data_IF_971584539030
#
_entry.id   IF_971584539030
#
_cell.length_a   1.000
_cell.length_b   1.000
_cell.length_c   1.000
_cell.angle_alpha   90.00
_cell.angle_beta   90.00
_cell.angle_gamma   90.00
#
_symmetry.space_group_name_H-M   'P 1'
#
loop_
_entity.id
_entity.type
_entity.pdbx_description
1 polymer ?
#
# COMPACT_ATOMS: atom_id res chain seq x y z
N UNK A 1 -12.26 -33.03 -47.58
CA UNK A 1 -13.10 -31.97 -46.39
C UNK A 1 -12.53 -32.42 -45.17
N UNK A 2 -11.44 -32.35 -44.72
CA UNK A 2 -10.47 -32.36 -43.94
C UNK A 2 -9.46 -31.79 -43.04
N UNK A 3 -8.85 -30.14 -44.77
CA UNK A 3 -7.80 -29.24 -44.15
C UNK A 3 -8.48 -28.11 -43.83
N UNK A 4 -9.45 -27.56 -43.51
CA UNK A 4 -9.83 -26.11 -43.30
C UNK A 4 -10.29 -26.15 -41.63
N UNK A 5 -9.87 -27.24 -40.99
CA UNK A 5 -9.61 -26.79 -39.61
C UNK A 5 -9.14 -26.14 -38.71
N UNK A 6 -7.25 -26.64 -39.31
CA UNK A 6 -6.39 -26.55 -38.41
C UNK A 6 -5.83 -24.73 -38.58
N UNK A 7 -6.02 -24.21 -39.66
CA UNK A 7 -5.60 -22.73 -39.67
C UNK A 7 -6.52 -22.05 -38.50
N UNK A 8 -7.14 -22.60 -38.08
CA UNK A 8 -8.26 -21.02 -36.89
C UNK A 8 -7.66 -21.59 -36.02
N UNK A 9 -7.44 -22.31 -35.12
CA UNK A 9 -6.93 -22.84 -33.60
C UNK A 9 -5.48 -21.87 -33.74
N UNK A 10 -4.31 -21.82 -34.42
CA UNK A 10 -3.51 -21.02 -34.39
C UNK A 10 -3.29 -19.86 -34.35
N UNK A 11 -4.44 -19.14 -34.60
CA UNK A 11 -4.72 -17.59 -35.06
C UNK A 11 -5.18 -17.39 -33.89
N UNK A 12 -6.28 -18.24 -32.59
CA UNK A 12 -6.40 -17.76 -31.57
C UNK A 12 -5.90 -18.02 -30.32
N UNK A 13 -4.18 -18.68 -30.77
CA UNK A 13 -3.39 -18.43 -29.51
C UNK A 13 -2.45 -17.15 -29.91
N UNK A 14 -2.16 -16.78 -31.39
CA UNK A 14 -1.11 -15.87 -31.37
C UNK A 14 -2.28 -14.32 -31.32
N UNK A 15 -3.73 -14.34 -31.04
CA UNK A 15 -4.55 -13.14 -30.60
C UNK A 15 -4.88 -13.41 -28.98
N UNK A 16 -4.68 -14.05 -28.01
CA UNK A 16 -4.69 -14.35 -26.87
C UNK A 16 -3.74 -13.93 -26.26
N UNK A 17 -2.33 -13.59 -26.83
CA UNK A 17 -1.21 -12.87 -26.89
C UNK A 17 -0.96 -11.14 -26.44
N UNK A 18 -1.71 -10.47 -27.13
CA UNK A 18 -1.62 -9.53 -27.56
C UNK A 18 -2.70 -8.26 -27.03
N UNK A 19 -3.83 -8.82 -25.67
CA UNK A 19 -4.53 -8.03 -25.09
C UNK A 19 -4.89 -8.05 -23.74
N UNK A 20 -3.41 -8.31 -23.01
CA UNK A 20 -3.36 -7.68 -21.55
C UNK A 20 -2.71 -6.66 -21.85
N UNK A 21 -3.16 -5.84 -22.66
CA UNK A 21 -2.63 -4.38 -22.51
C UNK A 21 -3.41 -3.42 -21.19
N UNK A 22 -2.71 -4.10 -19.81
CA UNK A 22 -3.19 -3.54 -19.01
C UNK A 22 -3.00 -1.80 -19.01
N UNK A 23 -4.53 -1.59 -19.08
CA UNK A 23 -4.72 -0.15 -18.89
C UNK A 23 -4.14 0.54 -17.67
N UNK A 24 -3.15 0.58 -17.97
CA UNK A 24 -2.06 1.59 -17.10
C UNK A 24 -2.95 2.83 -16.06
N UNK A 25 -3.60 2.53 -15.00
CA UNK A 25 -4.17 3.79 -14.29
C UNK A 25 -3.50 5.04 -14.20
N UNK A 26 -3.69 6.46 -14.07
CA UNK A 26 -3.43 7.42 -14.38
C UNK A 26 -2.26 7.63 -13.28
N UNK A 27 -2.28 6.54 -12.36
CA UNK A 27 -1.39 6.63 -11.30
C UNK A 27 -0.52 4.94 -10.88
N UNK A 28 1.03 5.22 -10.50
CA UNK A 28 2.02 4.54 -10.26
C UNK A 28 2.20 4.22 -8.85
N UNK A 29 1.85 2.63 -8.22
CA UNK A 29 2.42 2.72 -6.74
C UNK A 29 3.61 3.51 -6.73
N UNK A 30 3.39 4.29 -4.98
CA UNK A 30 4.71 5.42 -5.03
C UNK A 30 5.89 4.08 -4.24
N UNK A 31 6.54 4.36 -4.28
CA UNK A 31 7.66 3.49 -3.71
C UNK A 31 9.37 4.22 -3.49
N UNK A 32 8.95 4.41 -2.30
CA UNK A 32 10.49 5.59 -1.52
C UNK A 32 11.62 4.19 -1.80
N UNK A 33 12.72 4.41 -2.78
CA UNK A 33 13.99 3.44 -3.13
C UNK A 33 15.06 3.61 -1.98
N UNK A 34 15.61 3.02 -1.38
CA UNK A 34 16.79 3.76 -0.01
C UNK A 34 17.56 2.39 -0.50
N UNK A 35 19.07 2.59 -0.10
CA UNK A 35 20.36 2.56 -0.58
C UNK A 35 20.59 0.20 -0.10
N UNK A 36 19.72 0.51 0.98
CA UNK A 36 19.46 -1.66 1.06
C UNK A 36 18.21 -1.66 1.12
N UNK A 37 17.41 -1.22 0.48
CA UNK A 37 15.71 -1.53 -0.11
C UNK A 37 14.85 -0.83 0.06
N UNK A 38 13.39 -0.81 0.31
CA UNK A 38 12.30 -0.06 -0.30
C UNK A 38 11.23 0.57 0.69
N UNK A 39 10.77 0.76 0.46
CA UNK A 39 9.41 1.18 1.26
C UNK A 39 7.95 1.46 0.14
N UNK A 40 7.01 0.78 0.35
CA UNK A 40 5.82 0.36 -0.34
C UNK A 40 5.25 0.66 -0.07
N UNK A 41 4.78 2.43 -0.13
CA UNK A 41 3.79 2.94 0.65
C UNK A 41 2.23 3.31 0.08
N UNK A 42 2.14 2.37 -1.07
CA UNK A 42 1.59 1.98 -1.97
C UNK A 42 0.21 0.73 -1.74
N UNK A 43 1.07 -0.14 -1.18
CA UNK A 43 0.63 -1.82 -0.53
C UNK A 43 1.15 -1.86 0.74
N UNK A 44 2.01 -1.18 1.46
CA UNK A 44 2.15 -1.30 2.97
C UNK A 44 2.98 -2.04 3.33
N UNK A 45 3.97 -2.13 2.68
CA UNK A 45 5.38 -3.35 3.55
C UNK A 45 6.36 -2.28 2.94
N UNK A 46 7.75 -3.28 4.21
CA UNK A 46 8.72 -2.77 4.10
C UNK A 46 9.91 -3.68 3.00
N UNK A 47 10.28 -3.68 1.88
CA UNK A 47 11.91 -4.93 1.95
C UNK A 47 13.04 -4.49 2.07
N UNK A 48 13.70 -4.99 2.93
CA UNK A 48 14.84 -4.94 3.31
C UNK A 48 16.09 -5.96 2.91
N UNK A 49 16.78 -5.37 1.54
CA UNK A 49 17.85 -6.29 1.14
C UNK A 49 19.09 -6.54 1.81
N UNK A 50 19.77 -8.07 1.82
CA UNK A 50 20.95 -7.84 2.29
C UNK A 50 22.20 -9.01 1.68
N UNK A 51 23.14 -8.56 1.61
CA UNK A 51 24.38 -9.35 0.86
C UNK A 51 25.15 -9.95 1.45
N UNK A 52 25.84 -10.98 1.67
CA UNK A 52 27.01 -11.81 2.61
C UNK A 52 27.88 -12.21 1.44
N UNK A 53 28.80 -11.88 1.37
CA UNK A 53 29.96 -13.48 0.54
C UNK A 53 30.36 -14.37 1.28
N UNK A 54 30.41 -15.38 0.69
CA UNK A 54 30.65 -16.90 1.20
C UNK A 54 32.07 -16.88 1.41
N UNK A 55 32.45 -17.52 2.88
CA UNK A 55 33.47 -17.55 3.66
C UNK A 55 34.65 -18.82 2.64
N UNK A 56 35.78 -18.18 1.83
CA UNK A 56 36.87 -18.63 1.49
C UNK A 56 37.28 -19.44 2.38
N UNK A 57 38.54 -20.81 1.91
CA UNK A 57 38.91 -21.53 3.03
C UNK A 57 37.77 -22.73 3.79
N UNK A 58 36.76 -22.83 3.89
CA UNK A 58 35.89 -23.50 4.21
C UNK A 58 34.90 -24.42 3.68
N UNK A 59 34.57 -25.62 3.87
CA UNK A 59 33.57 -26.26 3.26
C UNK A 59 32.30 -25.62 2.58
N UNK A 60 32.10 -26.21 1.35
CA UNK A 60 30.86 -24.94 1.20
C UNK A 60 29.60 -24.75 1.18
N UNK A 61 28.84 -26.31 2.05
CA UNK A 61 27.78 -26.28 2.75
C UNK A 61 27.47 -25.23 3.76
N UNK A 62 29.19 -25.05 4.97
CA UNK A 62 29.28 -24.21 6.13
C UNK A 62 29.13 -22.96 5.67
N UNK A 63 30.25 -22.73 5.00
CA UNK A 63 30.11 -21.47 4.76
C UNK A 63 28.62 -20.61 3.82
N UNK A 64 27.76 -21.80 3.53
CA UNK A 64 26.46 -20.92 3.07
C UNK A 64 25.59 -20.45 4.72
N UNK A 65 25.65 -22.30 4.95
CA UNK A 65 24.82 -21.52 6.35
C UNK A 65 25.56 -20.87 7.44
N UNK A 66 26.49 -20.05 7.31
CA UNK A 66 27.38 -19.27 7.65
C UNK A 66 26.49 -17.79 6.71
N UNK A 67 26.83 -17.69 6.24
CA UNK A 67 26.52 -16.73 5.20
C UNK A 67 24.51 -16.31 5.15
N UNK A 68 24.03 -17.40 5.25
CA UNK A 68 22.88 -17.60 5.85
C UNK A 68 22.46 -17.07 6.66
N UNK A 69 22.54 -17.45 8.27
CA UNK A 69 22.34 -16.31 9.42
C UNK A 69 22.59 -14.83 9.39
N UNK A 70 24.04 -15.39 8.59
CA UNK A 70 24.18 -13.56 8.34
C UNK A 70 23.90 -12.49 7.70
N UNK A 71 22.97 -13.17 6.85
CA UNK A 71 22.48 -12.26 5.68
C UNK A 71 21.19 -12.19 7.00
N UNK A 72 20.18 -13.11 7.21
CA UNK A 72 19.13 -12.68 7.84
C UNK A 72 19.56 -11.65 8.86
N UNK A 73 20.12 -11.97 9.76
CA UNK A 73 20.31 -10.67 10.95
C UNK A 73 20.69 -9.51 10.06
N UNK A 74 21.51 -9.19 9.25
CA UNK A 74 21.63 -8.37 8.05
C UNK A 74 20.13 -7.43 7.37
N UNK A 75 19.26 -8.52 6.84
CA UNK A 75 17.88 -8.12 6.26
C UNK A 75 17.18 -7.41 7.32
N UNK A 76 17.16 -8.15 8.65
CA UNK A 76 16.12 -8.05 9.91
C UNK A 76 16.81 -6.25 10.38
N UNK A 77 18.44 -6.15 10.32
CA UNK A 77 18.78 -4.73 11.22
C UNK A 77 18.54 -3.92 10.01
N UNK A 78 18.70 -3.86 8.26
CA UNK A 78 18.23 -3.06 7.42
C UNK A 78 16.78 -2.97 7.37
N UNK A 79 16.39 -3.98 7.65
CA UNK A 79 13.99 -3.62 7.80
C UNK A 79 14.09 -3.09 9.26
N UNK A 80 14.26 -2.54 10.33
CA UNK A 80 14.48 -2.45 11.51
C UNK A 80 14.99 -0.80 11.62
N UNK A 81 16.14 -0.58 10.79
CA UNK A 81 16.32 0.60 10.29
C UNK A 81 15.01 1.56 9.35
N UNK A 82 14.75 0.94 8.48
CA UNK A 82 13.75 1.52 7.66
C UNK A 82 12.99 1.89 8.34
N UNK A 83 11.74 0.47 9.28
CA UNK A 83 10.90 1.21 10.17
C UNK A 83 10.85 1.90 11.10
N UNK A 84 12.23 2.09 11.70
CA UNK A 84 12.37 3.36 12.82
C UNK A 84 12.33 4.82 11.80
N UNK A 85 12.88 4.62 10.83
CA UNK A 85 12.21 6.32 10.02
C UNK A 85 11.42 6.28 9.44
N UNK A 86 10.22 5.52 9.43
CA UNK A 86 9.03 5.91 8.86
C UNK A 86 8.64 6.61 9.81
N UNK A 87 7.88 8.22 9.03
CA UNK A 87 7.18 9.77 9.88
C UNK A 87 5.47 8.35 10.15
N UNK A 88 5.66 8.37 11.27
CA UNK A 88 3.97 8.13 12.50
C UNK A 88 2.82 8.93 11.41
N UNK A 89 3.65 11.00 11.91
CA UNK A 89 2.58 11.87 11.40
C UNK A 89 3.73 13.01 10.60
N UNK A 90 3.43 14.47 10.59
CA UNK A 90 3.91 15.38 10.46
C UNK A 90 5.02 15.92 11.28
N UNK A 91 4.99 15.66 12.50
CA UNK A 91 6.18 15.66 13.97
C UNK A 91 6.90 14.61 14.02
N UNK A 92 6.72 13.24 14.08
CA UNK A 92 7.31 11.98 14.55
C UNK A 92 7.27 11.07 13.87
N UNK A 93 8.74 10.36 14.23
CA UNK A 93 8.81 8.99 13.52
C UNK A 93 8.96 8.08 13.95
N UNK A 94 8.87 6.75 14.25
CA UNK A 94 8.73 5.51 15.14
C UNK A 94 9.65 5.18 15.72
N UNK A 95 10.71 6.00 15.07
CA UNK A 95 11.98 5.73 16.36
C UNK A 95 12.27 6.89 17.43
N UNK A 96 10.90 7.96 17.43
CA UNK A 96 10.89 8.58 18.68
C UNK A 96 9.81 7.95 19.39
N UNK A 97 9.17 6.71 19.38
CA UNK A 97 8.63 5.75 20.33
C UNK A 97 9.08 4.91 21.13
N UNK A 98 9.50 4.69 21.98
CA UNK A 98 9.96 4.14 22.42
C UNK A 98 9.42 2.90 23.37
N UNK A 99 8.39 3.00 23.40
CA UNK A 99 7.39 1.98 23.87
C UNK A 99 7.23 1.03 22.95
N UNK A 100 7.25 1.49 21.91
CA UNK A 100 6.61 0.87 20.51
C UNK A 100 8.22 -0.08 19.95
N UNK A 101 9.52 0.06 20.34
CA UNK A 101 10.87 -0.39 19.68
C UNK A 101 10.78 -2.06 19.93
N UNK A 102 10.38 -2.78 21.21
CA UNK A 102 9.92 -4.00 21.21
C UNK A 102 9.25 -5.05 20.51
N UNK A 103 8.15 -4.21 20.06
CA UNK A 103 7.16 -4.88 19.33
C UNK A 103 6.97 -4.46 18.10
N UNK A 104 8.06 -3.30 17.67
CA UNK A 104 8.19 -3.35 16.05
C UNK A 104 9.75 -4.14 16.00
N UNK A 105 10.46 -4.74 16.89
CA UNK A 105 11.36 -5.59 16.64
C UNK A 105 10.71 -6.62 16.56
N UNK A 106 9.88 -7.31 16.93
CA UNK A 106 9.28 -8.52 16.92
C UNK A 106 8.25 -8.88 15.53
N UNK A 107 8.03 -7.45 15.20
CA UNK A 107 6.94 -7.44 13.78
C UNK A 107 8.30 -7.70 12.58
N UNK A 108 9.54 -6.74 12.60
CA UNK A 108 10.27 -6.84 11.73
C UNK A 108 11.56 -8.51 11.96
N UNK A 109 11.31 -9.31 13.17
CA UNK A 109 11.85 -10.89 13.35
C UNK A 109 10.91 -11.48 12.62
N UNK A 110 9.34 -11.39 12.35
CA UNK A 110 8.40 -12.20 11.59
C UNK A 110 8.90 -12.21 10.12
N UNK A 111 8.95 -10.83 9.71
CA UNK A 111 9.23 -10.57 8.29
C UNK A 111 9.43 -12.08 7.39
N UNK A 112 8.68 -12.04 5.98
CA UNK A 112 9.16 -13.09 5.41
C UNK A 112 9.75 -12.76 4.13
N UNK A 113 11.01 -13.83 3.74
CA UNK A 113 11.74 -14.02 2.99
C UNK A 113 11.12 -13.91 1.59
N UNK A 114 11.33 -13.10 0.54
CA UNK A 114 10.64 -12.92 -0.62
C UNK A 114 11.52 -13.13 -2.02
N UNK A 115 13.30 -13.70 -1.55
CA UNK A 115 13.59 -13.83 -2.46
C UNK A 115 15.14 -13.93 -1.77
N UNK A 116 15.31 -15.12 -2.49
CA UNK A 116 16.91 -15.52 -1.74
C UNK A 116 17.67 -16.53 -2.81
N UNK A 117 19.17 -16.28 -2.64
CA UNK A 117 20.10 -16.87 -3.59
C UNK A 117 21.31 -16.89 -3.64
N UNK A 118 22.34 -17.83 -4.14
CA UNK A 118 23.37 -17.44 -4.21
C UNK A 118 24.25 -16.90 -5.55
N UNK A 119 24.67 -15.58 -6.19
CA UNK A 119 25.62 -15.25 -7.66
C UNK A 119 27.06 -15.25 -7.20
N UNK A 120 27.47 -15.06 -7.57
CA UNK A 120 29.32 -15.13 -7.80
C UNK A 120 29.89 -15.13 -6.67
N UNK A 121 29.39 -16.17 -5.84
CA UNK A 121 29.56 -16.31 -4.47
C UNK A 121 29.44 -15.37 -3.28
N UNK A 122 28.55 -14.63 -3.55
CA UNK A 122 27.93 -13.82 -2.70
C UNK A 122 26.13 -14.38 -2.33
N UNK A 123 25.95 -14.66 -0.82
CA UNK A 123 24.71 -14.82 -0.78
C UNK A 123 23.71 -13.52 -0.47
N UNK A 124 22.33 -13.70 -1.26
CA UNK A 124 21.53 -12.75 -1.12
C UNK A 124 20.37 -12.94 -0.97
N UNK A 125 19.41 -12.35 0.24
CA UNK A 125 18.44 -12.49 0.60
C UNK A 125 17.57 -10.84 0.47
N UNK A 126 16.17 -11.11 0.34
CA UNK A 126 15.17 -10.26 0.67
C UNK A 126 14.32 -10.50 1.26
N UNK A 127 13.78 -9.46 2.61
CA UNK A 127 12.86 -10.06 3.21
C UNK A 127 11.86 -8.57 3.55
N UNK A 128 10.75 -9.14 3.76
CA UNK A 128 9.02 -8.69 3.26
C UNK A 128 8.26 -8.42 4.77
N UNK A 129 8.34 -6.88 5.33
CA UNK A 129 7.71 -6.58 6.43
C UNK A 129 6.61 -5.74 6.17
N UNK A 130 5.80 -6.38 6.74
CA UNK A 130 4.35 -5.89 6.72
C UNK A 130 4.20 -4.55 7.78
N UNK A 131 3.49 -3.81 6.95
CA UNK A 131 3.82 -2.03 7.41
C UNK A 131 1.95 -1.96 7.93
N UNK A 132 0.95 -2.80 6.90
CA UNK A 132 0.01 -2.72 7.03
C UNK A 132 -0.65 -4.37 8.18
N UNK A 133 -2.06 -4.63 7.93
CA UNK A 133 -1.98 -5.68 8.95
C UNK A 133 -2.57 -5.67 10.31
N UNK A 134 -2.67 -7.17 11.08
CA UNK A 134 -3.19 -7.08 12.33
C UNK A 134 -1.52 -7.32 12.89
N UNK A 135 -0.46 -7.51 11.59
CA UNK A 135 0.96 -7.92 12.19
C UNK A 135 1.95 -7.25 12.10
N UNK A 136 1.28 -5.73 10.97
CA UNK A 136 1.97 -4.76 10.65
C UNK A 136 2.52 -3.93 11.78
N UNK A 137 3.29 -3.17 11.42
CA UNK A 137 4.14 -1.58 12.33
C UNK A 137 2.53 -0.91 12.58
N UNK A 138 1.29 -0.52 11.82
CA UNK A 138 0.36 0.12 11.89
C UNK A 138 -0.10 -0.55 13.18
N UNK A 139 -0.55 -1.72 13.43
CA UNK A 139 -1.39 -2.04 14.21
C UNK A 139 -0.71 -1.79 15.95
N UNK A 140 0.89 -1.54 15.96
CA UNK A 140 1.63 -1.35 16.98
C UNK A 140 1.98 0.29 17.23
N UNK A 141 1.69 1.08 16.34
CA UNK A 141 1.75 2.42 16.29
C UNK A 141 0.03 2.77 16.83
N UNK A 142 -0.49 2.27 16.68
CA UNK A 142 -2.30 2.24 16.73
C UNK A 142 -2.48 2.29 18.62
N UNK A 143 -1.72 1.35 19.21
CA UNK A 143 -1.55 1.65 20.73
C UNK A 143 -1.17 2.62 21.10
N UNK A 144 -0.36 3.80 20.93
CA UNK A 144 -0.02 4.64 21.45
C UNK A 144 -0.93 5.88 20.75
N UNK A 145 -1.37 5.93 19.51
CA UNK A 145 -2.11 7.17 18.72
C UNK A 145 -3.40 6.91 18.77
N UNK A 146 -3.93 5.89 19.08
CA UNK A 146 -5.56 5.81 19.08
C UNK A 146 -6.42 6.22 20.60
N UNK A 147 -7.11 7.08 20.30
CA UNK A 147 -8.16 7.55 21.89
C UNK A 147 -8.65 6.12 22.26
N UNK A 148 -8.66 6.09 23.91
CA UNK A 148 -8.95 4.96 24.71
C UNK A 148 -10.73 5.09 24.61
N UNK A 149 -10.86 3.63 23.41
CA UNK A 149 -12.24 3.27 23.42
C UNK A 149 -13.45 3.49 24.53
N UNK A 150 -14.47 4.06 24.49
CA UNK A 150 -15.55 4.37 25.60
C UNK A 150 -15.75 2.62 25.95
N UNK A 151 -14.68 2.09 27.23
CA UNK A 151 -15.07 0.65 27.76
C UNK A 151 -16.66 0.53 28.10
N UNK A 152 -17.48 -0.02 27.15
CA UNK A 152 -18.70 -0.77 27.52
C UNK A 152 -19.06 -0.42 29.06
N UNK A 153 -19.74 -0.13 29.58
CA UNK A 153 -20.12 -0.05 30.79
C UNK A 153 -20.17 -0.70 31.64
N UNK A 154 -19.43 -1.21 32.59
CA UNK A 154 -19.54 -2.50 33.49
C UNK A 154 -20.85 -2.88 33.50
N UNK A 155 -21.20 -4.00 33.40
CA UNK A 155 -22.03 -4.63 33.66
C UNK A 155 -22.23 -4.60 35.21
N UNK A 156 -22.84 -3.69 35.41
CA UNK A 156 -23.16 -3.99 37.13
C UNK A 156 -23.39 -5.35 37.32
N UNK A 157 -22.75 -6.45 38.38
CA UNK A 157 -23.33 -7.60 39.12
C UNK A 157 -24.44 -7.30 39.20
N UNK A 158 -25.47 -8.20 38.46
CA UNK A 158 -27.19 -8.08 39.00
C UNK A 158 -27.53 -8.84 40.19
N UNK A 159 -27.04 -8.10 41.50
CA UNK A 159 -27.06 -8.92 42.91
C UNK A 159 -28.41 -9.46 43.28
N UNK A 160 -28.54 -10.90 43.27
CA UNK A 160 -29.35 -11.17 44.00
C UNK A 160 -30.88 -11.88 43.28
N UNK A 161 -31.03 -13.28 43.45
CA UNK A 161 -32.44 -13.31 43.37
C UNK A 161 -32.68 -15.00 42.29
N UNK A 162 -32.92 -16.09 42.91
CA UNK A 162 -33.44 -17.37 42.88
C UNK A 162 -33.59 -17.69 41.87
N UNK A 163 -33.81 -19.20 41.53
CA UNK A 163 -34.49 -20.24 40.61
C UNK A 163 -35.84 -19.87 40.68
N UNK A 164 -36.41 -20.36 39.00
CA UNK A 164 -37.74 -20.58 38.99
C UNK A 164 -37.82 -20.16 37.26
N UNK A 165 -38.37 -20.92 36.66
CA UNK A 165 -39.46 -20.77 35.69
C UNK A 165 -38.77 -20.80 34.61
N UNK A 166 -38.88 -22.18 33.54
CA UNK A 166 -39.57 -22.40 32.07
C UNK A 166 -39.57 -21.25 31.21
N UNK A 167 -38.92 -21.38 30.34
CA UNK A 167 -40.14 -21.43 28.80
C UNK A 167 -39.90 -19.81 28.05
N UNK A 168 -39.33 -19.49 27.76
CA UNK A 168 -39.83 -18.78 26.01
C UNK A 168 -39.14 -19.12 25.09
N UNK A 169 -39.14 -19.86 24.48
CA UNK A 169 -38.83 -19.84 23.07
C UNK A 169 -38.75 -18.73 21.49
N UNK A 170 -37.71 -17.79 21.60
CA UNK A 170 -37.84 -17.17 20.66
C UNK A 170 -37.56 -17.85 19.38
N UNK A 171 -38.57 -17.07 18.19
CA UNK A 171 -39.09 -17.45 17.30
C UNK A 171 -38.08 -17.00 16.40
N UNK A 172 -36.92 -17.43 15.21
CA UNK A 172 -36.17 -16.41 14.20
C UNK A 172 -36.86 -15.79 13.76
N UNK A 173 -36.41 -14.33 13.58
CA UNK A 173 -36.97 -13.20 13.12
C UNK A 173 -36.62 -13.66 12.07
N UNK A 174 -37.31 -13.60 10.44
CA UNK A 174 -37.31 -13.84 9.03
C UNK A 174 -36.48 -12.19 8.69
N UNK A 175 -35.28 -12.46 7.54
CA UNK A 175 -34.60 -11.48 7.16
C UNK A 175 -35.95 -10.96 5.63
N UNK A 176 -35.97 -10.11 6.14
CA UNK A 176 -36.46 -9.57 4.54
C UNK A 176 -35.34 -9.77 2.98
N UNK A 177 -35.91 -10.56 2.03
CA UNK A 177 -35.14 -10.94 1.11
C UNK A 177 -34.83 -9.41 0.67
N UNK A 178 -33.55 -10.38 -0.41
CA UNK A 178 -33.00 -8.92 -1.39
C UNK A 178 -33.43 -8.90 -2.71
N UNK A 179 -33.70 -7.26 -2.82
CA UNK A 179 -34.39 -7.23 -4.44
C UNK A 179 -33.26 -6.50 -5.26
N UNK A 180 -32.71 -7.72 -6.07
CA UNK A 180 -31.62 -7.17 -7.42
C UNK A 180 -33.20 -6.91 -8.53
N UNK A 181 -32.26 -5.33 -8.97
CA UNK A 181 -32.64 -5.16 -10.17
C UNK A 181 -32.01 -3.34 -10.58
N UNK A 182 -31.29 -2.94 -11.51
CA UNK A 182 -31.40 -3.59 -12.86
C UNK A 182 -30.49 -3.07 -13.45
N UNK A 183 -29.84 -3.54 -14.40
CA UNK A 183 -28.22 -3.23 -15.17
C UNK A 183 -28.72 -2.52 -16.57
N UNK A 184 -27.80 -1.37 -16.55
CA UNK A 184 -27.49 -0.59 -17.81
C UNK A 184 -28.72 0.49 -18.11
N UNK A 185 -27.66 1.72 -18.61
CA UNK A 185 -27.34 1.55 -19.65
C UNK A 185 -25.93 2.73 -19.62
N UNK A 186 -24.78 2.69 -20.10
CA UNK A 186 -23.39 3.36 -20.81
C UNK A 186 -24.41 5.11 -21.62
N UNK A 187 -23.74 6.15 -21.30
CA UNK A 187 -23.89 6.96 -21.85
C UNK A 187 -22.74 8.25 -21.52
N UNK A 188 -22.15 7.99 -22.75
CA UNK A 188 -21.01 9.63 -23.51
C UNK A 188 -20.78 10.62 -21.89
N UNK A 189 -20.06 11.30 -21.51
CA UNK A 189 -19.27 12.13 -20.41
C UNK A 189 -19.55 13.67 -21.13
N UNK A 190 -19.71 14.54 -20.00
CA UNK A 190 -19.56 15.80 -19.93
C UNK A 190 -19.61 16.18 -18.60
N UNK A 191 -18.61 17.37 -18.12
CA UNK A 191 -18.23 17.46 -16.92
C UNK A 191 -19.31 18.63 -16.97
N UNK A 192 -19.58 18.42 -15.17
CA UNK A 192 -20.62 19.60 -14.49
C UNK A 192 -21.21 19.21 -13.36
N UNK A 193 -21.71 19.68 -12.04
CA UNK A 193 -21.21 19.14 -10.80
C UNK A 193 -22.73 18.46 -9.57
N UNK A 194 -22.26 17.93 -8.79
CA UNK A 194 -23.08 18.21 -7.51
C UNK A 194 -23.77 16.52 -7.02
N UNK A 195 -23.32 15.15 -7.36
CA UNK A 195 -24.11 14.30 -6.05
C UNK A 195 -22.54 14.01 -5.32
N UNK A 196 -22.42 14.57 -4.66
CA UNK A 196 -21.33 14.02 -3.52
C UNK A 196 -21.80 12.81 -3.12
N UNK A 197 -22.70 12.42 -3.05
CA UNK A 197 -23.58 10.74 -2.61
C UNK A 197 -23.02 9.69 -4.30
N UNK A 198 -22.37 9.77 -4.61
CA UNK A 198 -21.89 9.43 -6.44
C UNK A 198 -20.15 8.66 -5.68
N UNK A 199 -19.59 9.99 -4.85
CA UNK A 199 -18.12 9.10 -4.77
C UNK A 199 -17.74 8.61 -4.14
N UNK A 200 -17.20 7.59 -3.88
CA UNK A 200 -17.13 6.52 -2.85
C UNK A 200 -15.78 6.31 -2.49
N UNK A 201 -14.62 7.17 -2.42
CA UNK A 201 -13.54 7.52 -1.97
C UNK A 201 -13.35 9.04 -2.69
N UNK A 202 -11.66 9.33 -2.40
CA UNK A 202 -11.38 10.74 -2.20
C UNK A 202 -10.14 10.97 -2.68
N UNK A 203 -9.78 10.89 -3.77
CA UNK A 203 -8.12 11.52 -4.08
C UNK A 203 -7.58 12.74 -4.11
N UNK A 204 -6.18 13.28 -3.16
CA UNK A 204 -5.62 14.40 -2.98
C UNK A 204 -4.80 14.43 -4.14
N UNK A 205 -4.48 15.50 -5.02
CA UNK A 205 -3.58 15.82 -5.26
C UNK A 205 -2.63 16.70 -4.42
N UNK A 206 -1.50 16.16 -3.85
CA UNK A 206 -0.63 16.93 -3.47
C UNK A 206 0.66 16.57 -3.88
N UNK A 207 0.97 16.58 -5.43
CA UNK A 207 1.94 16.61 -6.22
C UNK A 207 3.34 17.91 -5.82
N UNK A 208 2.47 19.30 -6.04
CA UNK A 208 2.82 20.31 -5.95
C UNK A 208 2.68 21.09 -4.68
N UNK A 209 2.42 20.53 -3.81
CA UNK A 209 1.98 20.91 -2.13
C UNK A 209 3.23 20.37 -1.47
N UNK A 210 4.25 19.80 -2.32
CA UNK A 210 5.31 18.80 -1.41
C UNK A 210 5.24 18.20 -0.20
N UNK A 211 3.76 17.29 -0.32
CA UNK A 211 3.38 16.25 0.73
C UNK A 211 4.50 14.81 0.61
N UNK A 212 4.83 14.63 1.89
CA UNK A 212 5.63 13.21 2.05
C UNK A 212 4.39 11.85 2.64
N UNK A 213 4.52 11.02 2.28
CA UNK A 213 3.78 9.84 2.91
C UNK A 213 4.34 9.65 4.54
N UNK A 214 3.03 9.50 5.37
CA UNK A 214 3.54 9.36 6.52
C UNK A 214 2.35 7.87 7.24
N UNK A 215 2.51 6.90 8.34
CA UNK A 215 1.63 6.28 8.37
C UNK A 215 0.53 6.26 8.95
N UNK A 216 0.23 8.03 9.47
CA UNK A 216 -1.08 8.33 10.14
C UNK A 216 -0.94 10.40 9.59
N UNK A 217 -1.34 10.27 8.16
CA UNK A 217 -1.05 11.89 7.50
C UNK A 217 -2.85 12.25 8.43
N UNK A 218 -2.44 13.48 8.36
CA UNK A 218 -3.81 14.73 8.63
C UNK A 218 -4.08 15.69 7.12
N UNK A 219 -5.23 15.45 6.51
CA UNK A 219 -5.51 16.29 6.17
C UNK A 219 -6.60 17.44 7.31
N UNK A 220 -6.04 18.87 6.78
CA UNK A 220 -6.27 20.12 7.78
C UNK A 220 -6.60 20.86 6.92
N UNK A 221 -7.66 21.90 7.57
CA UNK A 221 -8.16 22.93 6.40
C UNK A 221 -6.80 24.22 6.64
N UNK A 222 -7.18 25.47 6.14
CA UNK A 222 -6.16 26.73 6.07
C UNK A 222 -5.93 27.13 7.46
N UNK A 223 -6.71 26.89 8.16
CA UNK A 223 -6.85 27.80 10.11
C UNK A 223 -6.53 26.31 10.51
N UNK A 224 -6.10 25.19 10.09
CA UNK A 224 -5.13 24.35 11.19
C UNK A 224 -6.68 23.25 11.67
N UNK A 225 -7.51 22.80 10.97
CA UNK A 225 -8.43 22.49 11.91
C UNK A 225 -8.52 20.56 10.78
N UNK A 226 -8.75 19.60 11.72
CA UNK A 226 -8.64 18.59 11.24
C UNK A 226 -9.80 17.93 10.46
N UNK A 227 -9.50 17.97 8.53
CA UNK A 227 -10.90 17.13 7.79
C UNK A 227 -10.52 15.54 8.10
N UNK A 228 -9.40 15.38 8.13
CA UNK A 228 -9.22 13.72 7.81
C UNK A 228 -7.74 13.51 8.80
N UNK A 229 -7.95 12.47 9.67
CA UNK A 229 -7.39 11.83 10.50
C UNK A 229 -7.12 10.81 11.70
N UNK A 230 -6.44 10.74 12.22
CA UNK A 230 -6.64 9.46 13.25
C UNK A 230 -7.76 9.18 13.85
N UNK A 231 -8.41 10.48 14.31
CA UNK A 231 -9.58 11.01 15.06
C UNK A 231 -10.87 10.57 14.43
N UNK A 232 -10.45 11.02 13.42
CA UNK A 232 -12.05 11.09 12.48
C UNK A 232 -12.30 9.14 11.25
N UNK A 233 -11.31 8.86 10.99
CA UNK A 233 -11.39 6.86 11.21
C UNK A 233 -11.75 5.86 11.76
N UNK A 234 -12.48 5.50 11.56
CA UNK A 234 -13.24 3.70 12.55
C UNK A 234 -11.58 3.66 13.05
N UNK A 235 -11.33 2.77 14.48
CA UNK A 235 -10.64 2.21 14.89
C UNK A 235 -9.89 1.14 14.42
N UNK A 236 -10.80 0.23 13.67
CA UNK A 236 -10.62 -1.16 13.00
C UNK A 236 -9.59 -0.29 12.19
N UNK A 237 -9.75 0.44 10.93
CA UNK A 237 -9.18 0.81 9.53
C UNK A 237 -7.32 1.20 10.53
N UNK A 238 -7.99 2.34 10.88
CA UNK A 238 -6.37 2.90 11.70
C UNK A 238 -5.79 2.20 12.65
N UNK A 239 -6.11 1.25 13.01
CA UNK A 239 -5.70 -0.25 13.43
C UNK A 239 -4.81 -1.10 12.72
N UNK A 240 -4.82 -1.32 11.16
CA UNK A 240 -4.83 -2.18 10.63
C UNK A 240 -4.47 -1.75 9.10
N UNK A 241 -4.25 -0.50 8.59
CA UNK A 241 -3.98 -0.02 7.76
C UNK A 241 -3.30 1.71 7.99
N UNK A 242 -2.66 1.82 6.99
CA UNK A 242 -2.33 3.40 6.74
C UNK A 242 -3.23 4.52 6.53
N UNK A 243 -3.77 5.06 6.51
CA UNK A 243 -4.94 6.31 6.76
C UNK A 243 -4.79 6.40 5.06
N UNK A 244 -3.73 7.05 4.49
CA UNK A 244 -3.51 7.15 3.57
C UNK A 244 -3.16 5.77 2.23
N UNK A 245 -3.29 5.37 0.93
CA UNK A 245 -2.92 4.86 -0.17
C UNK A 245 -2.25 6.15 -0.73
N UNK A 246 -0.72 5.99 -0.96
CA UNK A 246 0.35 6.75 -1.74
C UNK A 246 0.80 5.91 -3.29
N UNK A 247 0.51 7.45 -4.12
CA UNK A 247 0.50 7.00 -5.43
C UNK A 247 1.39 8.22 -6.34
N UNK A 248 1.97 8.14 -7.45
CA UNK A 248 2.66 8.89 -8.31
C UNK A 248 1.84 9.11 -9.22
N UNK A 249 1.57 10.55 -10.29
CA UNK A 249 1.27 10.52 -11.59
C UNK A 249 2.02 9.64 -12.46
N UNK A 250 1.19 8.42 -12.95
CA UNK A 250 1.78 8.26 -14.28
C UNK A 250 2.47 9.21 -14.97
N UNK A 251 3.72 8.71 -15.31
CA UNK A 251 4.29 10.20 -16.17
C UNK A 251 3.80 9.88 -17.83
N UNK A 252 3.18 10.60 -18.46
CA UNK A 252 2.06 10.52 -19.49
C UNK A 252 3.41 10.07 -20.70
N UNK A 253 4.27 10.01 -20.75
CA UNK A 253 5.37 9.47 -21.47
C UNK A 253 6.33 9.32 -21.19
N UNK A 254 6.07 7.73 -21.64
CA UNK A 254 6.95 6.04 -22.12
C UNK A 254 6.44 5.14 -22.30
N UNK A 255 5.66 5.68 -23.54
CA UNK A 255 5.90 4.37 -24.18
C UNK A 255 7.28 3.78 -24.12
N UNK A 256 7.14 2.86 -23.12
CA UNK A 256 8.59 1.19 -23.41
C UNK A 256 8.18 1.38 -25.12
N UNK A 257 8.59 1.72 -25.81
CA UNK A 257 9.21 1.06 -27.14
C UNK A 257 10.62 0.39 -26.16
N UNK A 258 10.14 -0.82 -26.20
CA UNK A 258 10.69 -2.18 -26.40
C UNK A 258 10.69 -2.25 -27.96
N UNK A 259 11.03 -1.50 -28.65
CA UNK A 259 11.30 -1.74 -30.69
C UNK A 259 12.12 -2.94 -30.14
N UNK A 260 11.80 -3.86 -30.07
CA UNK A 260 12.01 -5.18 -30.52
C UNK A 260 12.87 -4.78 -32.09
N UNK A 261 14.12 -4.07 -32.11
CA UNK A 261 14.67 -4.16 -33.38
C UNK A 261 15.14 -5.71 -34.08
N UNK A 262 14.11 -6.09 -34.51
CA UNK A 262 14.49 -7.34 -35.56
C UNK A 262 14.95 -6.90 -36.58
N UNK A 263 16.47 -7.23 -36.56
CA UNK A 263 17.39 -7.04 -37.48
C UNK A 263 17.54 -8.62 -38.10
N UNK A 264 17.41 -8.48 -39.18
CA UNK A 264 17.15 -10.01 -40.35
C UNK A 264 18.54 -10.69 -40.39
N UNK A 265 19.02 -10.66 -39.02
CA UNK A 265 19.87 -11.95 -39.30
C UNK A 265 20.35 -12.98 -37.78
N UNK A 266 20.02 -13.75 -37.50
CA UNK A 266 20.67 -14.41 -36.26
C UNK A 266 19.68 -15.07 -35.53
N UNK A 267 19.62 -16.09 -34.92
CA UNK A 267 18.38 -16.91 -34.37
C UNK A 267 19.69 -16.82 -32.87
N UNK A 268 18.72 -16.18 -31.77
CA UNK A 268 19.68 -16.52 -30.20
C UNK A 268 18.63 -17.43 -29.95
N UNK A 269 19.63 -18.03 -28.72
CA UNK A 269 18.73 -18.67 -27.84
C UNK A 269 17.22 -18.65 -26.90
N UNK A 270 16.88 -19.88 -27.43
CA UNK A 270 15.56 -19.68 -26.40
C UNK A 270 15.48 -19.24 -25.12
N UNK A 271 14.29 -18.10 -24.89
CA UNK A 271 14.63 -17.79 -23.40
C UNK A 271 14.34 -19.03 -22.36
N UNK A 272 14.75 -18.98 -21.55
CA UNK A 272 14.95 -20.14 -20.06
C UNK A 272 13.54 -20.05 -19.32
N UNK A 273 12.49 -19.27 -19.66
CA UNK A 273 11.06 -19.20 -19.29
C UNK A 273 10.89 -20.54 -18.98
N UNK A 274 11.34 -21.63 -19.65
CA UNK A 274 10.39 -22.63 -19.34
C UNK A 274 10.58 -23.92 -17.91
N UNK A 275 11.96 -22.79 -17.20
CA UNK A 275 12.16 -23.83 -16.20
C UNK A 275 11.72 -23.79 -14.36
N UNK A 276 11.13 -22.37 -14.53
CA UNK A 276 10.13 -21.77 -13.07
C UNK A 276 9.02 -23.35 -12.80
N UNK A 277 10.01 -23.68 -11.25
CA UNK A 277 9.48 -24.42 -10.77
C UNK A 277 8.50 -23.97 -10.01
N UNK A 278 6.80 -25.14 -10.18
CA UNK A 278 5.63 -25.12 -9.57
C UNK A 278 5.13 -24.37 -8.70
N UNK A 279 6.19 -24.36 -7.99
CA UNK A 279 6.21 -23.49 -6.42
C UNK A 279 5.99 -22.09 -6.45
N UNK A 280 6.99 -21.82 -7.43
CA UNK A 280 6.68 -20.25 -7.82
C UNK A 280 5.47 -19.73 -8.54
N UNK A 281 4.85 -20.54 -8.99
CA UNK A 281 3.70 -20.02 -8.99
C UNK A 281 2.76 -20.22 -8.12
N UNK A 282 2.50 -21.80 -7.24
CA UNK A 282 1.84 -21.36 -5.80
C UNK A 282 2.01 -20.46 -5.08
N UNK A 283 2.90 -19.97 -4.81
CA UNK A 283 3.60 -18.69 -3.88
C UNK A 283 2.86 -17.77 -4.20
N UNK A 284 2.56 -17.28 -6.07
CA UNK A 284 1.75 -16.00 -6.68
C UNK A 284 0.43 -16.29 -5.86
N UNK A 285 -0.29 -17.52 -5.87
CA UNK A 285 -1.90 -17.50 -5.98
C UNK A 285 -2.31 -17.79 -4.50
N UNK A 286 -1.53 -17.60 -2.94
CA UNK A 286 -1.99 -16.99 -1.93
C UNK A 286 -2.41 -15.23 -1.97
N UNK A 287 -3.06 -15.00 -2.92
CA UNK A 287 -3.66 -13.59 -3.07
C UNK A 287 -4.60 -14.00 -1.68
N UNK A 288 -4.57 -12.69 -0.46
CA UNK A 288 -5.29 -12.70 0.43
C UNK A 288 -6.41 -12.04 -0.18
N UNK A 289 -7.75 -12.39 0.08
CA UNK A 289 -8.89 -11.73 -0.19
C UNK A 289 -8.86 -10.36 -0.34
N UNK A 290 -8.96 -9.58 -1.64
CA UNK A 290 -8.34 -8.66 -2.31
C UNK A 290 -9.75 -7.50 -1.90
N UNK A 291 -9.96 -6.76 -0.35
CA UNK A 291 -10.34 -5.82 -0.39
C UNK A 291 -10.18 -5.00 -1.54
N UNK A 292 -11.03 -4.61 -1.81
CA UNK A 292 -11.42 -3.57 -3.32
C UNK A 292 -10.20 -2.56 -2.86
N UNK A 293 -9.06 -2.35 -3.87
CA UNK A 293 -7.97 -1.77 -3.77
C UNK A 293 -8.81 -0.13 -3.92
N UNK A 294 -8.07 1.09 -2.88
CA UNK A 294 -8.47 1.71 -2.96
C UNK A 294 -8.20 2.72 -4.02
N UNK A 295 -8.78 3.73 -4.58
CA UNK A 295 -8.70 4.04 -5.86
C UNK A 295 -9.74 3.40 -7.42
N UNK A 296 -10.27 2.09 -7.14
CA UNK A 296 -10.78 1.61 -7.81
C UNK A 296 -12.49 2.38 -8.06
N UNK A 297 -12.63 3.02 -7.43
CA UNK A 297 -14.12 3.68 -7.07
C UNK A 297 -13.93 4.68 -7.20
N UNK A 298 -15.42 5.56 -7.73
CA UNK A 298 -15.26 6.93 -8.23
C UNK A 298 -15.33 7.47 -7.08
N UNK A 299 -13.69 8.70 -7.78
CA UNK A 299 -13.11 9.50 -6.79
C UNK A 299 -13.40 10.87 -7.06
N UNK A 300 -13.74 11.71 -5.50
CA UNK A 300 -13.62 13.01 -5.39
C UNK A 300 -12.40 13.45 -5.73
N UNK A 301 -12.10 14.34 -6.97
CA UNK A 301 -10.40 14.62 -7.24
C UNK A 301 -10.52 15.97 -6.29
N UNK A 302 -9.38 16.20 -5.73
CA UNK A 302 -9.11 17.62 -4.97
C UNK A 302 -7.70 17.85 -4.48
N UNK A 303 -7.39 19.28 -4.71
CA UNK A 303 -6.16 19.67 -4.64
C UNK A 303 -5.56 20.23 -3.41
N UNK A 304 -4.31 19.81 -3.29
CA UNK A 304 -3.72 20.09 -1.77
C UNK A 304 -3.03 21.95 -2.31
N UNK A 305 -3.42 22.55 -1.22
CA UNK A 305 -2.79 24.25 -1.26
C UNK A 305 -1.15 23.85 -0.96
N UNK A 306 -0.71 23.18 0.26
CA UNK A 306 0.48 23.22 0.98
C UNK A 306 0.51 21.70 1.63
N UNK A 307 1.83 21.05 2.03
CA UNK A 307 2.52 20.52 2.95
C UNK A 307 2.32 21.29 4.29
N UNK A 308 2.25 20.75 5.49
CA UNK A 308 2.69 21.37 6.54
C UNK A 308 3.24 20.26 7.36
N UNK A 309 3.91 21.12 8.86
CA UNK A 309 4.62 20.22 10.15
C UNK A 309 5.92 19.92 9.55
N UNK A 310 7.41 19.42 9.91
CA UNK A 310 8.04 18.87 10.20
C UNK A 310 8.82 18.04 9.32
N UNK A 311 7.87 16.94 8.91
CA UNK A 311 7.98 16.17 8.06
C UNK A 311 6.98 15.96 6.72
N UNK A 312 6.06 17.35 7.02
CA UNK A 312 5.76 17.78 5.66
C UNK A 312 4.51 16.63 5.41
N UNK A 313 3.64 16.14 6.29
CA UNK A 313 3.01 15.44 6.19
C UNK A 313 1.35 15.05 6.37
N UNK A 314 1.18 16.65 7.29
CA UNK A 314 0.08 17.26 6.90
C UNK A 314 -0.58 17.87 5.82
N UNK A 315 -2.04 17.40 5.13
CA UNK A 315 -1.87 18.43 3.77
C UNK A 315 -2.73 18.93 3.89
N UNK A 316 -2.70 20.73 3.43
CA UNK A 316 -3.68 21.69 3.73
C UNK A 316 -4.46 21.81 2.46
N UNK A 317 -5.49 21.68 2.76
CA UNK A 317 -7.09 22.02 1.62
C UNK A 317 -7.55 23.22 2.18
N UNK A 318 -8.05 23.92 1.17
CA UNK A 318 -8.54 24.82 1.37
C UNK A 318 -9.80 25.17 1.98
N UNK A 319 -10.68 25.62 2.59
CA UNK A 319 -11.91 25.63 3.22
C UNK A 319 -12.98 25.52 2.57
N UNK A 320 -13.03 25.64 1.47
CA UNK A 320 -14.09 25.11 0.58
C UNK A 320 -14.07 23.76 0.37
N UNK A 321 -12.84 22.87 -0.03
CA UNK A 321 -12.32 21.78 -0.06
C UNK A 321 -12.41 21.06 1.08
N UNK A 322 -12.24 21.90 2.58
CA UNK A 322 -12.40 21.02 3.53
C UNK A 322 -14.29 20.67 4.06
N UNK A 323 -14.57 21.86 3.41
CA UNK A 323 -16.26 21.72 3.47
C UNK A 323 -16.67 20.77 3.25
N UNK A 324 -16.52 20.51 1.13
CA UNK A 324 -16.66 19.66 0.68
C UNK A 324 -16.74 18.18 0.85
N UNK A 325 -15.04 17.61 2.00
CA UNK A 325 -14.84 16.31 2.25
C UNK A 325 -15.66 16.13 3.39
N UNK A 326 -16.09 16.65 4.18
CA UNK A 326 -17.03 16.50 5.55
C UNK A 326 -18.19 16.41 5.32
N UNK A 327 -18.95 17.02 4.22
CA UNK A 327 -20.23 16.47 3.43
C UNK A 327 -19.93 15.38 2.98
N UNK A 328 -19.40 14.93 2.29
CA UNK A 328 -19.04 14.03 1.47
C UNK A 328 -18.84 12.42 2.49
N UNK A 329 -17.97 12.80 3.52
CA UNK A 329 -18.17 11.91 4.67
C UNK A 329 -19.07 11.29 5.17
N UNK A 330 -20.05 12.49 5.61
CA UNK A 330 -21.54 12.32 5.94
C UNK A 330 -22.23 11.36 5.20
N UNK A 331 -22.31 11.74 3.95
CA UNK A 331 -23.03 11.19 3.15
C UNK A 331 -22.64 9.24 2.80
N UNK A 332 -21.48 9.33 2.65
CA UNK A 332 -20.58 7.81 1.97
C UNK A 332 -19.45 7.44 3.20
N UNK A 333 -19.32 8.19 4.12
CA UNK A 333 -18.51 7.32 5.01
C UNK A 333 -17.03 7.21 4.28
N UNK A 334 -16.53 8.16 2.86
CA UNK A 334 -15.57 7.31 2.84
C UNK A 334 -13.97 7.72 3.32
N UNK A 335 -13.96 8.95 3.80
CA UNK A 335 -12.97 9.31 4.42
C UNK A 335 -12.87 8.66 6.22
N UNK A 336 -13.91 8.53 6.72
CA UNK A 336 -13.97 7.67 8.10
C UNK A 336 -13.75 5.83 7.53
N UNK A 337 -14.29 5.55 6.33
CA UNK A 337 -13.57 4.46 5.97
C UNK A 337 -12.17 4.38 5.45
N UNK A 338 -11.85 5.41 6.07
CA UNK A 338 -9.89 5.52 5.18
C UNK A 338 -9.76 5.33 3.89
N UNK A 339 -10.60 5.51 2.72
CA UNK A 339 -10.51 5.74 1.32
C UNK A 339 -9.81 7.06 0.46
N UNK A 340 -9.03 6.92 0.98
CA UNK A 340 -7.85 8.43 0.87
C UNK A 340 -7.00 7.57 0.21
N UNK A 341 -6.61 8.58 -1.39
CA UNK A 341 -5.43 8.39 -1.48
C UNK A 341 -5.27 9.54 -1.93
N UNK A 342 -3.01 9.55 -1.52
CA UNK A 342 -2.58 10.69 -2.14
C UNK A 342 -1.67 10.35 -3.33
N UNK A 343 -1.97 11.20 -4.08
CA UNK A 343 -0.98 11.55 -5.48
C UNK A 343 0.17 12.59 -4.64
N UNK A 344 1.37 11.79 -4.73
CA UNK A 344 2.81 12.73 -4.26
C UNK A 344 3.84 12.20 -5.46
N UNK A 345 4.30 13.49 -5.43
CA UNK A 345 5.80 13.65 -6.68
C UNK A 345 6.89 12.61 -6.32
N UNK A 346 6.93 11.74 -7.02
CA UNK A 346 8.34 10.74 -7.44
C UNK A 346 9.54 11.12 -6.70
N UNK A 347 9.83 10.98 -5.81
CA UNK A 347 11.39 11.02 -5.20
C UNK A 347 12.44 10.77 -6.01
N UNK A 348 11.70 10.18 -6.74
CA UNK A 348 12.69 8.94 -8.16
C UNK A 348 13.62 10.04 -9.14
N UNK A 349 14.60 10.97 -8.90
CA UNK A 349 15.45 11.70 -9.51
C UNK A 349 16.26 12.90 -9.24
N UNK A 350 16.92 13.02 -8.34
CA UNK A 350 17.15 13.96 -7.52
C UNK A 350 18.71 13.94 -6.41
N UNK A 351 19.67 14.05 -6.84
CA UNK A 351 20.67 14.04 -6.38
C UNK A 351 20.43 16.03 -6.32
N UNK A 352 19.80 16.13 -5.14
CA UNK A 352 20.37 17.74 -4.56
C UNK A 352 20.93 18.57 -5.18
N UNK A 353 21.16 18.96 -6.44
CA UNK A 353 22.10 19.93 -7.26
C UNK A 353 21.97 20.79 -6.44
N UNK A 354 22.96 21.04 -5.66
CA UNK A 354 23.27 22.75 -4.82
C UNK A 354 23.82 23.55 -6.18
N UNK A 355 22.34 23.65 -6.53
CA UNK A 355 22.49 25.14 -7.03
C UNK A 355 23.78 26.06 -6.65
N UNK A 356 24.62 25.78 -6.61
CA UNK A 356 26.21 27.42 -6.63
C UNK A 356 25.28 28.16 -7.05
N UNK A 357 25.12 29.44 -6.36
CA UNK A 357 24.45 30.30 -7.30
C UNK A 357 26.09 30.91 -7.84
N UNK A 358 26.21 31.36 -9.20
CA UNK A 358 27.50 31.92 -9.13
C UNK A 358 27.07 33.42 -8.98
N UNK A 359 27.22 33.61 -7.55
CA UNK A 359 27.77 35.02 -7.30
C UNK A 359 28.26 35.51 -5.91
N UNK A 360 29.46 35.18 -6.36
CA UNK A 360 30.36 36.26 -5.77
C UNK A 360 31.72 36.15 -6.42
N UNK A 361 32.31 37.63 -7.24
CA UNK A 361 33.33 37.95 -7.98
C UNK A 361 34.56 36.91 -7.32
#
# INVERSE_FOLDING_TARGET
MKLQRVGRVLALCGLVVLAVFAQRGPYSPYREKLPDGMVDWDQGWIRADASVPLRKGVPPAQALVEAQRVAMIKAQATALRIAMRLPVNSERRLESYEALRIRIKGIVAGGEVVDEGTSAGVYHISLKVPVNGVHGIVSAVSIVTLPPQPQPPPKEPSGHGEAGGYGQSVKPSEQPPPQQKEEAQAGTGQEGPSDLASFASVTVDATDAGAKPALQPRIIDEKGREVYGVKTVKPLVAGTKTLARYVTPADGGATSSHATWLGPEGLGPLPLALITPPWRLLAQARREPSVRPRGALNSLEVKAVRASGRLKADIVVTEETARKLRELDVRTGALSNGRVTVVVRSDVGGVESRRLCPEDQ
#
